data_IF_497389823015
#
_entry.id   IF_497389823015
#
_cell.length_a   1.000
_cell.length_b   1.000
_cell.length_c   1.000
_cell.angle_alpha   90.00
_cell.angle_beta   90.00
_cell.angle_gamma   90.00
#
_symmetry.space_group_name_H-M   'P 1'
#
loop_
_entity.id
_entity.type
_entity.pdbx_description
1 polymer ?
#
# COMPACT_ATOMS: atom_id res chain seq x y z
N UNK A 1 -20.01 -26.92 55.43
CA UNK A 1 -21.33 -27.85 54.78
C UNK A 1 -21.49 -27.20 53.39
N UNK A 2 -22.26 -27.75 52.83
CA UNK A 2 -23.11 -27.90 51.26
C UNK A 2 -22.30 -27.45 50.14
N UNK A 3 -22.18 -28.27 49.51
CA UNK A 3 -21.84 -28.70 48.11
C UNK A 3 -22.88 -27.95 46.96
N UNK A 4 -22.48 -27.52 46.13
CA UNK A 4 -23.66 -26.96 44.99
C UNK A 4 -22.89 -27.11 43.45
N UNK A 5 -23.04 -28.24 43.15
CA UNK A 5 -23.25 -28.65 41.63
C UNK A 5 -23.68 -27.87 40.91
N UNK A 6 -22.92 -27.69 39.78
CA UNK A 6 -23.67 -27.33 38.47
C UNK A 6 -23.31 -28.10 36.90
N UNK A 7 -24.11 -28.43 36.33
CA UNK A 7 -24.82 -29.20 35.42
C UNK A 7 -24.48 -28.47 33.85
N UNK A 8 -23.19 -29.55 33.35
CA UNK A 8 -22.93 -29.53 32.15
C UNK A 8 -24.22 -29.88 30.77
N UNK A 9 -24.17 -28.31 30.32
CA UNK A 9 -25.06 -28.78 29.56
C UNK A 9 -24.53 -28.65 27.69
N UNK A 10 -24.95 -29.98 27.12
CA UNK A 10 -24.54 -30.40 25.65
C UNK A 10 -25.28 -30.01 25.18
N UNK A 11 -24.37 -29.12 23.75
CA UNK A 11 -25.10 -28.79 22.61
C UNK A 11 -25.44 -29.97 21.68
N UNK A 12 -26.36 -30.05 21.05
CA UNK A 12 -26.39 -31.45 19.68
C UNK A 12 -26.47 -30.21 19.11
N UNK A 13 -25.32 -31.15 17.79
CA UNK A 13 -24.97 -31.40 16.38
C UNK A 13 -26.50 -31.49 16.02
N UNK A 14 -26.42 -30.98 14.55
CA UNK A 14 -27.69 -30.94 13.70
C UNK A 14 -26.49 -31.13 12.32
N UNK A 15 -27.26 -32.02 11.85
CA UNK A 15 -26.42 -32.22 10.50
C UNK A 15 -27.31 -31.97 9.19
N UNK A 16 -25.96 -31.63 8.61
CA UNK A 16 -26.46 -32.19 6.89
C UNK A 16 -27.49 -32.09 6.47
N UNK A 17 -27.49 -31.23 5.37
CA UNK A 17 -28.44 -31.18 3.52
C UNK A 17 -27.95 -31.13 2.71
N UNK A 18 -27.25 -32.19 2.00
CA UNK A 18 -27.11 -32.32 0.71
C UNK A 18 -28.20 -32.45 0.03
N UNK A 19 -28.06 -31.20 -1.25
CA UNK A 19 -28.89 -31.85 -2.63
C UNK A 19 -28.28 -31.12 -3.80
N UNK A 20 -27.56 -32.27 -4.59
CA UNK A 20 -27.29 -31.74 -5.75
C UNK A 20 -28.53 -31.33 -6.79
N UNK A 21 -28.27 -30.15 -7.57
CA UNK A 21 -29.20 -29.85 -8.85
C UNK A 21 -27.69 -30.02 -10.01
N UNK A 22 -28.44 -31.08 -10.38
CA UNK A 22 -28.11 -30.99 -11.78
C UNK A 22 -29.17 -30.57 -12.90
N UNK A 23 -29.08 -29.72 -13.61
CA UNK A 23 -29.63 -29.24 -14.63
C UNK A 23 -28.94 -28.79 -15.65
N UNK A 24 -28.72 -29.44 -17.00
CA UNK A 24 -28.66 -29.33 -17.89
C UNK A 24 -27.90 -27.92 -19.11
N UNK A 25 -27.24 -28.78 -19.93
CA UNK A 25 -26.60 -28.04 -21.32
C UNK A 25 -27.78 -27.74 -21.90
N UNK A 26 -27.74 -26.76 -22.91
CA UNK A 26 -28.17 -25.67 -24.16
C UNK A 26 -26.80 -24.99 -24.88
N UNK A 27 -26.43 -26.26 -25.20
CA UNK A 27 -25.80 -25.75 -26.70
C UNK A 27 -26.39 -24.41 -27.55
N UNK A 28 -25.57 -23.91 -27.65
CA UNK A 28 -26.35 -22.67 -29.03
C UNK A 28 -25.09 -22.16 -29.83
N UNK A 29 -24.64 -22.63 -30.56
CA UNK A 29 -23.36 -22.35 -31.29
C UNK A 29 -23.63 -20.95 -31.96
N UNK A 30 -23.23 -20.19 -31.46
CA UNK A 30 -23.16 -18.40 -32.62
C UNK A 30 -21.82 -18.40 -33.22
N UNK A 31 -21.62 -18.86 -34.03
CA UNK A 31 -20.45 -18.13 -35.10
C UNK A 31 -20.81 -16.52 -35.14
N UNK A 32 -19.37 -15.74 -34.74
CA UNK A 32 -19.18 -14.93 -34.74
C UNK A 32 -17.72 -14.21 -34.79
N UNK A 33 -17.85 -13.88 -36.45
CA UNK A 33 -16.50 -13.65 -36.80
C UNK A 33 -15.45 -12.90 -36.47
N UNK A 34 -14.29 -13.62 -36.63
CA UNK A 34 -13.08 -13.24 -36.07
C UNK A 34 -12.44 -12.11 -37.25
N UNK A 35 -12.63 -11.08 -36.51
CA UNK A 35 -12.27 -10.28 -36.86
C UNK A 35 -10.93 -9.56 -36.31
N UNK A 36 -9.88 -9.56 -37.54
CA UNK A 36 -8.56 -9.74 -37.28
C UNK A 36 -8.13 -8.76 -36.85
N UNK A 37 -7.79 -8.84 -35.37
CA UNK A 37 -6.94 -7.83 -34.82
C UNK A 37 -5.30 -7.44 -35.41
N UNK A 38 -5.10 -6.20 -36.12
CA UNK A 38 -3.53 -6.30 -36.48
C UNK A 38 -2.85 -5.76 -35.52
N UNK A 39 -1.53 -6.93 -35.37
CA UNK A 39 -0.60 -6.13 -33.94
C UNK A 39 -0.14 -4.83 -34.38
N UNK A 40 -1.41 -4.15 -33.60
CA UNK A 40 -0.59 -2.70 -33.32
C UNK A 40 0.87 -2.30 -33.14
N UNK A 41 1.98 -1.96 -33.62
CA UNK A 41 3.10 -2.38 -33.62
C UNK A 41 3.33 -1.42 -31.81
N UNK A 42 4.15 -1.95 -31.26
CA UNK A 42 4.37 -1.09 -30.07
C UNK A 42 4.87 0.40 -30.39
N UNK A 43 4.32 1.40 -30.38
CA UNK A 43 4.92 2.53 -29.94
C UNK A 43 5.51 3.31 -29.04
N UNK A 44 6.85 3.05 -29.71
CA UNK A 44 7.93 3.64 -29.06
C UNK A 44 7.21 5.16 -28.01
N UNK A 45 7.23 4.84 -26.69
CA UNK A 45 7.07 6.01 -26.11
C UNK A 45 8.61 6.88 -26.31
N UNK A 46 8.14 7.85 -27.40
CA UNK A 46 9.29 8.85 -27.38
C UNK A 46 10.01 9.26 -25.98
N UNK A 47 11.01 8.99 -25.65
CA UNK A 47 11.78 9.65 -23.94
C UNK A 47 11.09 10.55 -24.07
N UNK A 48 10.44 11.29 -23.41
CA UNK A 48 10.12 12.67 -22.62
C UNK A 48 11.47 13.32 -22.20
N UNK A 49 11.76 14.47 -22.99
CA UNK A 49 12.66 15.36 -22.58
C UNK A 49 13.27 15.28 -20.87
N UNK A 50 14.52 14.33 -20.66
CA UNK A 50 14.73 14.57 -19.50
C UNK A 50 14.69 15.87 -18.88
N UNK A 51 13.69 15.99 -17.99
CA UNK A 51 12.65 17.00 -17.07
C UNK A 51 14.15 17.85 -16.48
N UNK A 52 14.47 19.07 -16.62
CA UNK A 52 15.46 18.83 -15.97
C UNK A 52 15.23 19.07 -13.78
N UNK A 53 16.61 18.38 -13.34
CA UNK A 53 16.02 18.17 -12.03
C UNK A 53 15.59 18.95 -11.03
N UNK A 54 14.68 18.59 -10.90
CA UNK A 54 13.90 19.72 -9.94
C UNK A 54 14.45 19.52 -9.11
N UNK A 55 14.41 20.69 -8.40
CA UNK A 55 15.67 21.09 -7.04
C UNK A 55 14.66 19.62 -5.73
N UNK A 56 14.00 19.34 -5.46
CA UNK A 56 13.32 18.73 -4.15
C UNK A 56 13.20 17.11 -4.83
N UNK A 57 13.75 16.93 -6.17
CA UNK A 57 14.01 15.84 -6.13
C UNK A 57 15.65 15.01 -6.00
N UNK A 58 16.30 15.89 -5.05
CA UNK A 58 17.67 15.68 -4.74
C UNK A 58 17.85 15.84 -2.79
N UNK A 59 18.45 14.74 -2.91
CA UNK A 59 18.95 15.03 -1.49
C UNK A 59 19.75 15.89 -0.88
N UNK A 60 19.66 16.33 -0.13
CA UNK A 60 20.82 17.33 0.09
C UNK A 60 21.90 16.84 1.08
N UNK A 61 23.12 17.06 1.31
CA UNK A 61 24.29 16.50 1.77
C UNK A 61 23.25 16.24 3.70
N UNK A 62 24.02 15.08 3.91
CA UNK A 62 23.12 14.16 4.64
C UNK A 62 21.85 13.86 4.58
N UNK A 63 21.64 13.91 3.92
CA UNK A 63 19.81 13.46 3.37
C UNK A 63 20.03 11.88 2.31
N UNK A 64 19.28 10.73 3.03
CA UNK A 64 18.69 9.99 1.97
C UNK A 64 17.46 9.24 1.45
N UNK A 65 17.54 9.06 0.33
CA UNK A 65 16.17 9.17 -0.37
C UNK A 65 15.82 7.89 0.88
N UNK A 66 14.64 8.25 1.14
CA UNK A 66 13.91 7.33 1.72
C UNK A 66 12.69 6.22 1.24
N UNK A 67 11.98 7.60 0.05
CA UNK A 67 11.03 6.86 -0.91
C UNK A 67 9.95 8.11 -1.43
N UNK A 68 9.52 7.22 -2.28
CA UNK A 68 8.57 8.27 -3.03
C UNK A 68 6.82 8.07 -2.40
N UNK A 69 5.93 9.15 -1.85
CA UNK A 69 5.05 9.13 -1.28
C UNK A 69 3.88 8.78 -2.71
N UNK A 70 3.16 7.69 -2.41
CA UNK A 70 2.34 7.09 -3.17
C UNK A 70 1.06 7.64 -3.00
N UNK A 71 0.79 8.04 -1.49
CA UNK A 71 -0.53 8.41 -1.32
C UNK A 71 -0.69 8.97 -0.12
N UNK A 72 -1.73 10.07 0.21
CA UNK A 72 -1.64 10.75 1.57
C UNK A 72 -3.54 11.17 1.96
N UNK A 73 -3.73 9.95 2.84
CA UNK A 73 -4.96 9.67 3.39
C UNK A 73 -4.85 11.37 4.82
N UNK A 74 -5.31 12.46 4.14
CA UNK A 74 -5.67 13.56 5.08
C UNK A 74 -6.65 13.52 6.55
N UNK A 75 -7.61 12.22 6.69
CA UNK A 75 -8.46 12.51 7.80
C UNK A 75 -7.79 11.53 8.67
N UNK A 76 -6.41 10.39 8.60
CA UNK A 76 -5.96 9.74 9.45
C UNK A 76 -4.52 10.45 9.49
N UNK A 77 -4.43 11.88 8.72
CA UNK A 77 -2.96 12.31 8.69
C UNK A 77 -1.74 11.17 8.33
N UNK A 78 -2.22 10.16 7.71
CA UNK A 78 -1.28 9.04 7.08
C UNK A 78 -0.69 9.31 6.00
N UNK A 79 0.37 9.07 5.36
CA UNK A 79 1.49 8.97 4.21
C UNK A 79 1.74 7.47 4.39
N UNK A 80 1.62 6.98 2.55
CA UNK A 80 1.69 5.60 2.05
C UNK A 80 2.93 5.86 1.34
N UNK A 81 4.13 5.03 1.55
CA UNK A 81 5.07 5.21 0.27
C UNK A 81 5.86 3.65 0.28
N UNK A 82 6.00 3.59 -0.87
CA UNK A 82 7.26 2.23 -0.81
C UNK A 82 8.95 2.72 -0.29
N UNK A 83 9.22 1.72 0.69
CA UNK A 83 10.34 2.47 0.95
C UNK A 83 11.59 1.81 -0.40
N UNK A 84 12.31 2.98 -0.35
CA UNK A 84 13.77 2.34 -1.03
C UNK A 84 14.72 2.22 -0.43
N UNK A 85 14.84 2.81 1.43
CA UNK A 85 15.93 2.76 2.01
C UNK A 85 16.05 2.32 3.18
N UNK A 86 16.39 1.60 4.24
CA UNK A 86 15.35 1.67 5.73
C UNK A 86 15.57 2.32 6.24
N UNK A 87 14.09 2.38 7.12
CA UNK A 87 13.78 3.38 8.12
C UNK A 87 13.66 2.78 8.85
N UNK A 88 13.33 3.82 10.30
CA UNK A 88 13.32 3.18 12.04
C UNK A 88 12.59 4.32 12.83
N UNK A 89 11.64 3.92 13.53
CA UNK A 89 10.69 4.80 14.00
C UNK A 89 11.91 5.78 15.36
N UNK A 90 11.97 6.80 15.29
CA UNK A 90 12.89 8.22 16.09
C UNK A 90 13.90 8.48 15.02
N UNK A 91 13.60 8.09 13.65
CA UNK A 91 14.43 8.72 12.65
C UNK A 91 13.76 10.36 12.03
N UNK A 92 14.60 10.81 11.88
CA UNK A 92 14.65 12.23 11.45
C UNK A 92 14.08 12.48 9.66
N UNK A 93 12.98 12.51 9.63
CA UNK A 93 12.71 12.48 8.47
C UNK A 93 12.50 14.03 7.40
N UNK A 94 12.40 14.38 6.03
CA UNK A 94 12.09 15.53 5.83
C UNK A 94 11.30 15.12 4.02
N UNK A 95 10.32 15.64 4.08
CA UNK A 95 9.63 15.15 3.65
C UNK A 95 9.18 16.68 2.13
N UNK A 96 9.74 16.40 0.94
CA UNK A 96 9.86 17.70 0.08
C UNK A 96 9.31 17.36 -1.33
N UNK A 97 8.57 18.40 -1.34
CA UNK A 97 7.54 18.35 -3.12
C UNK A 97 7.68 19.99 -3.51
N UNK A 98 6.75 19.64 -4.54
CA UNK A 98 6.51 20.96 -5.21
C UNK A 98 5.63 22.11 -4.35
N UNK A 99 5.35 22.03 -3.57
CA UNK A 99 4.41 22.70 -2.57
C UNK A 99 4.95 22.15 -1.07
N UNK A 100 5.86 20.75 -0.74
CA UNK A 100 5.93 20.51 0.54
C UNK A 100 7.04 20.78 1.10
N UNK A 101 7.57 21.24 1.88
CA UNK A 101 8.76 21.13 2.93
C UNK A 101 8.56 21.28 3.88
N UNK A 102 8.74 19.98 4.59
CA UNK A 102 8.54 19.75 6.50
C UNK A 102 9.35 18.82 6.32
N UNK A 103 9.97 18.81 8.15
CA UNK A 103 11.06 17.96 8.59
C UNK A 103 10.37 17.49 9.88
N UNK A 104 10.33 16.31 10.18
CA UNK A 104 9.92 15.71 11.33
C UNK A 104 10.48 14.73 12.16
N UNK A 105 10.01 14.15 13.20
CA UNK A 105 10.82 12.60 13.36
C UNK A 105 9.58 11.72 13.63
N UNK A 106 9.91 11.01 12.98
CA UNK A 106 8.84 8.91 12.10
C UNK A 106 8.35 8.70 14.12
N UNK A 107 7.38 8.79 14.42
CA UNK A 107 6.61 8.78 15.91
C UNK A 107 6.50 7.52 15.84
N UNK A 108 5.66 6.85 14.42
CA UNK A 108 5.05 6.01 14.31
C UNK A 108 5.24 5.28 13.07
N UNK A 109 5.07 4.25 12.38
CA UNK A 109 5.05 3.46 11.05
C UNK A 109 4.57 2.28 11.43
N UNK A 110 3.75 1.52 9.81
CA UNK A 110 2.91 0.53 10.17
C UNK A 110 3.09 -0.46 8.71
N UNK A 111 3.05 -2.09 8.75
CA UNK A 111 3.38 -2.54 7.45
C UNK A 111 1.82 -3.08 7.59
N UNK A 112 1.38 -3.32 6.66
CA UNK A 112 -0.47 -3.58 6.74
C UNK A 112 -1.25 -4.10 7.51
N UNK A 113 -0.75 -2.90 8.41
CA UNK A 113 -1.91 -2.16 9.27
C UNK A 113 -1.08 -2.60 10.96
N UNK A 114 -0.23 -3.37 10.81
CA UNK A 114 0.61 -3.49 12.07
C UNK A 114 2.07 -2.44 12.34
N UNK A 115 1.85 -2.52 13.69
CA UNK A 115 3.11 -1.33 13.73
C UNK A 115 4.13 -2.06 13.82
N UNK A 116 4.77 -1.31 13.41
CA UNK A 116 6.65 -1.70 13.52
C UNK A 116 7.40 -1.01 13.45
N UNK A 117 8.58 -1.06 14.76
CA UNK A 117 10.00 -0.28 14.67
C UNK A 117 10.94 0.24 13.56
N UNK A 118 11.05 -0.61 12.70
CA UNK A 118 11.80 -0.75 11.53
C UNK A 118 11.29 -1.44 10.34
N UNK A 119 11.59 -0.75 9.25
CA UNK A 119 10.97 -1.08 7.94
C UNK A 119 12.53 -1.34 7.04
N UNK A 120 12.19 -2.22 6.14
CA UNK A 120 13.42 -2.19 5.54
C UNK A 120 13.18 -1.97 3.75
N UNK A 121 13.68 -1.37 2.88
CA UNK A 121 13.50 -1.18 1.46
C UNK A 121 12.95 -2.32 0.69
N UNK A 122 11.55 -1.74 -0.08
CA UNK A 122 10.85 -2.72 -0.89
C UNK A 122 9.69 -3.04 -0.21
N UNK A 123 9.54 -2.66 1.87
CA UNK A 123 8.29 -2.27 2.06
C UNK A 123 7.60 -1.57 1.84
N UNK A 124 6.05 -1.41 1.30
CA UNK A 124 4.99 -0.65 1.15
C UNK A 124 4.73 -0.47 2.92
N UNK A 125 5.14 0.98 3.38
CA UNK A 125 4.64 1.12 4.30
C UNK A 125 3.26 2.14 4.66
N UNK A 126 2.87 2.60 5.92
CA UNK A 126 2.10 3.94 6.10
C UNK A 126 2.81 4.37 7.35
N UNK A 127 2.97 5.62 7.48
CA UNK A 127 3.74 6.76 8.60
C UNK A 127 2.44 7.35 8.49
N UNK A 128 2.57 8.24 10.35
CA UNK A 128 1.86 9.31 10.23
C UNK A 128 2.87 10.80 9.77
N UNK A 129 2.16 11.80 9.45
CA UNK A 129 3.11 13.09 9.29
C UNK A 129 1.91 14.18 10.21
N UNK A 130 3.16 14.67 10.36
CA UNK A 130 1.96 16.33 11.30
C UNK A 130 1.63 17.09 10.12
N UNK A 131 2.48 17.31 9.11
CA UNK A 131 1.89 18.28 7.46
C UNK A 131 1.01 17.37 6.87
N UNK A 132 0.49 18.52 5.56
CA UNK A 132 0.06 17.90 4.56
C UNK A 132 0.54 17.35 3.17
N UNK A 133 1.12 16.27 2.61
CA UNK A 133 1.55 15.83 1.41
C UNK A 133 1.00 15.62 0.89
N UNK A 134 1.41 15.06 -0.88
CA UNK A 134 0.81 15.24 -1.65
C UNK A 134 1.46 13.85 -2.23
N UNK A 135 0.92 12.53 -2.83
CA UNK A 135 1.55 11.82 -3.55
C UNK A 135 2.48 12.35 -4.64
N UNK A 136 3.52 11.73 -5.07
CA UNK A 136 4.78 12.29 -6.16
C UNK A 136 5.80 13.17 -5.03
N UNK A 137 5.46 13.54 -3.94
CA UNK A 137 6.79 14.03 -2.82
C UNK A 137 7.65 13.19 -2.77
N UNK A 138 8.85 13.91 -2.41
CA UNK A 138 10.02 12.76 -1.93
C UNK A 138 10.02 12.33 -0.43
N UNK A 139 10.30 11.77 0.01
CA UNK A 139 10.57 11.52 1.51
C UNK A 139 12.17 10.94 1.48
N UNK A 140 12.89 11.71 2.30
CA UNK A 140 14.43 11.86 2.82
C UNK A 140 13.98 11.50 4.41
N UNK A 141 15.44 10.33 4.82
CA UNK A 141 16.00 9.91 5.71
C UNK A 141 17.17 11.16 5.98
N UNK A 142 17.07 12.01 7.17
CA UNK A 142 18.04 13.06 7.59
C UNK A 142 19.26 12.40 8.89
N UNK A 143 20.10 12.03 8.03
CA UNK A 143 21.28 10.99 9.27
C UNK A 143 21.85 12.31 10.06
#
# INVERSE_FOLDING_TARGET
MAKKKTKTSKKPILKAGKKPVKKTVKKKAKKTAVKKVSPKKPRLKKSAPVAEPLPWRHALPGETMAGVVDDYFSHLSVITLTLQSPLTVGDKIHVRGHTTDMTEILESMQINHVSVAQAKAGDPIGIKAVGKCRAGDYLYKVG
#
